data_IF_972478430825
#
_entry.id   IF_972478430825
#
_cell.length_a   1.000
_cell.length_b   1.000
_cell.length_c   1.000
_cell.angle_alpha   90.00
_cell.angle_beta   90.00
_cell.angle_gamma   90.00
#
_symmetry.space_group_name_H-M   'P 1'
#
loop_
_entity.id
_entity.type
_entity.pdbx_description
1 polymer ?
#
# COMPACT_ATOMS: atom_id res chain seq x y z
N UNK A 1 -6.30 -19.89 4.33
CA UNK A 1 -6.78 -18.51 3.20
C UNK A 1 -8.05 -18.68 2.65
N UNK A 2 -8.72 -19.62 2.30
CA UNK A 2 -10.07 -19.87 1.00
C UNK A 2 -10.95 -19.22 1.81
N UNK A 3 -11.38 -19.25 2.96
CA UNK A 3 -12.32 -19.12 3.65
C UNK A 3 -13.02 -17.50 4.08
N UNK A 4 -11.40 -17.07 4.18
CA UNK A 4 -11.33 -16.02 5.29
C UNK A 4 -10.77 -14.77 4.18
N UNK A 5 -10.05 -15.01 3.00
CA UNK A 5 -9.50 -14.14 1.80
C UNK A 5 -10.55 -12.84 1.87
N UNK A 6 -11.44 -13.17 1.86
CA UNK A 6 -12.93 -12.08 0.94
C UNK A 6 -13.54 -11.35 2.08
N UNK A 7 -13.73 -11.71 3.44
CA UNK A 7 -14.38 -11.51 4.15
C UNK A 7 -13.13 -10.71 4.80
N UNK A 8 -12.00 -10.76 5.02
CA UNK A 8 -10.71 -10.01 5.56
C UNK A 8 -10.45 -9.02 4.47
N UNK A 9 -10.53 -8.78 3.41
CA UNK A 9 -10.54 -7.77 2.32
C UNK A 9 -11.75 -6.90 2.40
N UNK A 10 -12.84 -7.56 3.04
CA UNK A 10 -14.00 -6.66 3.20
C UNK A 10 -14.32 -5.53 4.84
N UNK A 11 -13.15 -6.29 5.37
CA UNK A 11 -13.24 -5.81 6.52
C UNK A 11 -12.03 -4.91 6.32
N UNK A 12 -11.02 -4.45 5.85
CA UNK A 12 -9.88 -3.81 5.55
C UNK A 12 -11.02 -2.89 5.11
N UNK A 13 -11.70 -3.11 3.66
CA UNK A 13 -11.88 -1.78 2.56
C UNK A 13 -12.61 -0.88 3.63
N UNK A 14 -13.78 -1.26 4.57
CA UNK A 14 -14.52 -0.91 5.39
C UNK A 14 -13.66 -0.16 6.57
N UNK A 15 -12.73 -0.35 7.13
CA UNK A 15 -11.75 0.48 7.90
C UNK A 15 -11.59 1.53 7.29
N UNK A 16 -10.31 1.29 5.77
CA UNK A 16 -9.91 2.07 5.08
C UNK A 16 -10.65 3.31 4.13
N UNK A 17 -11.84 2.65 4.26
CA UNK A 17 -12.89 3.86 3.31
C UNK A 17 -13.68 4.58 4.90
N UNK A 18 -13.65 3.73 6.24
CA UNK A 18 -14.16 5.16 7.15
C UNK A 18 -13.10 6.18 7.64
N UNK A 19 -11.91 5.83 7.61
CA UNK A 19 -10.67 6.64 7.41
C UNK A 19 -10.29 7.64 6.09
N UNK A 20 -10.63 7.07 4.93
CA UNK A 20 -11.01 8.27 4.39
C UNK A 20 -12.11 9.10 3.98
N UNK A 21 -12.84 8.70 4.73
CA UNK A 21 -14.30 9.50 5.19
C UNK A 21 -13.63 10.46 5.75
N UNK A 22 -13.57 10.26 7.13
CA UNK A 22 -12.64 11.02 8.43
C UNK A 22 -11.83 12.06 7.40
N UNK A 23 -10.75 11.90 6.61
CA UNK A 23 -9.90 12.82 6.09
C UNK A 23 -10.33 13.55 4.99
N UNK A 24 -11.28 13.47 4.67
CA UNK A 24 -12.10 14.24 3.51
C UNK A 24 -12.94 15.19 4.67
N UNK A 25 -13.78 15.21 5.69
CA UNK A 25 -14.27 15.68 6.57
C UNK A 25 -13.09 16.70 7.30
N UNK A 26 -11.61 16.35 7.23
CA UNK A 26 -10.79 17.35 7.76
C UNK A 26 -10.64 18.14 7.53
N UNK A 27 -10.02 19.80 7.85
CA UNK A 27 -9.58 20.39 7.27
C UNK A 27 -8.41 20.54 7.55
N UNK A 28 -7.35 20.00 7.08
CA UNK A 28 -5.61 20.04 7.12
C UNK A 28 -5.08 19.37 7.21
N UNK A 29 -3.75 18.97 6.62
CA UNK A 29 -3.04 17.76 5.51
C UNK A 29 -3.06 16.73 6.49
N UNK A 30 -3.27 15.64 5.58
CA UNK A 30 -3.65 14.60 6.57
C UNK A 30 -2.31 13.56 5.89
N UNK A 31 -1.18 12.34 6.49
CA UNK A 31 -0.62 11.26 6.20
C UNK A 31 -1.33 10.38 6.23
N UNK A 32 -1.62 9.69 5.32
CA UNK A 32 -2.08 8.10 5.74
C UNK A 32 -0.82 7.15 5.34
N UNK A 33 -1.03 6.14 6.77
CA UNK A 33 0.05 5.22 6.26
C UNK A 33 -1.03 3.66 5.56
N UNK A 34 -0.50 3.52 4.29
CA UNK A 34 -1.27 2.52 3.18
C UNK A 34 -2.77 3.14 2.86
N UNK A 35 -2.55 3.28 1.36
CA UNK A 35 -3.69 3.55 0.82
C UNK A 35 -5.14 2.38 0.55
N UNK A 36 -6.23 3.03 0.19
CA UNK A 36 -7.43 2.11 -0.44
C UNK A 36 -6.78 1.53 -1.51
N UNK A 37 -6.20 2.38 -2.07
CA UNK A 37 -5.88 1.97 -3.62
C UNK A 37 -5.55 0.11 -3.39
N UNK A 38 -4.17 0.04 -2.71
CA UNK A 38 -3.24 -0.62 -2.62
C UNK A 38 -4.22 -2.72 -1.93
N UNK A 39 -5.36 -2.06 -1.29
CA UNK A 39 -6.03 -3.33 -1.15
C UNK A 39 -6.98 -3.99 -2.21
N UNK A 40 -7.20 -3.39 -3.19
CA UNK A 40 -7.39 -3.83 -4.23
C UNK A 40 -6.44 -4.21 -5.84
N UNK A 41 -5.36 -3.29 -5.76
CA UNK A 41 -4.30 -3.35 -6.55
C UNK A 41 -3.42 -3.93 -6.19
N UNK A 42 -3.17 -4.78 -5.49
CA UNK A 42 -1.80 -5.35 -4.73
C UNK A 42 -2.43 -6.45 -4.18
N UNK A 43 -3.56 -6.65 -3.10
CA UNK A 43 -3.88 -7.83 -1.93
C UNK A 43 -4.90 -8.61 -2.44
N UNK A 44 -6.06 -8.00 -3.10
CA UNK A 44 -7.14 -8.84 -2.75
C UNK A 44 -6.83 -9.21 -4.58
N UNK A 45 -6.43 -8.59 -5.58
CA UNK A 45 -5.95 -8.71 -6.81
C UNK A 45 -4.83 -10.31 -6.93
N UNK A 46 -4.01 -10.07 -5.71
CA UNK A 46 -2.97 -11.46 -5.66
C UNK A 46 -3.82 -12.41 -4.64
N UNK A 47 -4.86 -12.83 -3.59
CA UNK A 47 -5.34 -12.79 -3.50
C UNK A 47 -6.33 -14.11 -4.66
N UNK A 48 -6.67 -13.22 -5.52
CA UNK A 48 -7.68 -14.09 -6.90
C UNK A 48 -6.50 -14.86 -7.40
N UNK A 49 -5.42 -13.90 -7.94
CA UNK A 49 -4.41 -14.48 -8.60
C UNK A 49 -4.08 -16.46 -8.17
N UNK A 50 -3.50 -16.31 -6.25
CA UNK A 50 -3.45 -17.49 -5.74
C UNK A 50 -4.42 -18.14 -5.73
N UNK A 51 -5.62 -17.97 -6.52
CA UNK A 51 -6.90 -18.90 -6.18
C UNK A 51 -7.33 -18.73 -4.66
N UNK A 52 -6.99 -17.97 -3.81
CA UNK A 52 -7.63 -17.95 -2.71
C UNK A 52 -9.16 -17.17 -2.39
N UNK A 53 -9.39 -16.00 -3.60
CA UNK A 53 -10.56 -15.60 -3.89
C UNK A 53 -11.57 -16.24 -5.14
N UNK A 54 -12.49 -16.25 -5.26
CA UNK A 54 -13.40 -16.95 -6.28
C UNK A 54 -13.39 -15.56 -7.16
N UNK A 55 -13.60 -15.88 -8.53
CA UNK A 55 -13.82 -15.09 -9.41
C UNK A 55 -15.70 -14.13 -9.34
N UNK A 56 -16.23 -15.00 -8.18
CA UNK A 56 -17.47 -13.99 -7.96
C UNK A 56 -16.96 -13.32 -7.16
N UNK A 57 -15.98 -13.24 -6.17
CA UNK A 57 -15.88 -12.38 -4.38
C UNK A 57 -15.21 -11.53 -5.30
N UNK A 58 -13.75 -12.29 -6.21
CA UNK A 58 -13.80 -11.14 -6.52
C UNK A 58 -14.11 -9.59 -7.27
N UNK A 59 -15.12 -10.16 -8.67
CA UNK A 59 -16.10 -9.30 -8.83
C UNK A 59 -16.82 -8.26 -8.31
N UNK A 60 -16.92 -9.01 -7.23
CA UNK A 60 -18.19 -8.41 -5.94
C UNK A 60 -17.06 -7.09 -5.06
N UNK A 61 -15.71 -7.51 -4.73
CA UNK A 61 -14.91 -6.82 -3.89
C UNK A 61 -14.81 -5.53 -4.96
N UNK A 62 -14.12 -6.19 -6.04
CA UNK A 62 -14.24 -4.51 -7.05
C UNK A 62 -15.04 -4.06 -7.38
N UNK A 63 -16.52 -4.23 -7.81
CA UNK A 63 -17.31 -3.54 -7.97
C UNK A 63 -17.93 -2.44 -6.48
N UNK A 64 -18.09 -3.13 -5.51
CA UNK A 64 -17.86 -2.97 -3.97
C UNK A 64 -16.76 -1.22 -4.21
N UNK A 65 -15.82 -1.76 -4.18
CA UNK A 65 -14.70 -0.73 -3.98
C UNK A 65 -14.70 0.37 -5.31
N UNK A 66 -15.40 0.31 -6.51
CA UNK A 66 -15.36 1.26 -7.47
C UNK A 66 -16.47 1.81 -6.86
N UNK A 67 -17.61 1.55 -6.63
CA UNK A 67 -18.67 2.32 -5.65
C UNK A 67 -18.35 2.95 -4.87
N UNK A 68 -17.70 2.07 -3.47
CA UNK A 68 -16.89 3.37 -2.39
C UNK A 68 -16.34 4.43 -2.84
N UNK A 69 -15.01 4.60 -3.65
CA UNK A 69 -14.20 4.88 -3.92
C UNK A 69 -14.94 6.29 -5.26
N UNK A 70 -15.79 6.15 -5.39
CA UNK A 70 -16.52 7.52 -6.35
C UNK A 70 -16.17 8.68 -6.08
N UNK A 71 -16.76 8.52 -4.26
CA UNK A 71 -16.91 9.86 -3.73
C UNK A 71 -15.68 10.58 -2.95
N UNK A 72 -14.42 9.76 -3.10
CA UNK A 72 -13.29 10.03 -1.79
C UNK A 72 -12.36 11.06 -3.06
N UNK A 73 -11.85 11.94 -2.37
CA UNK A 73 -10.56 12.74 -3.25
C UNK A 73 -9.54 11.64 -3.33
N UNK A 74 -9.22 12.00 -4.49
CA UNK A 74 -8.05 11.36 -4.64
C UNK A 74 -6.58 12.20 -4.03
N UNK A 75 -5.46 11.16 -3.14
CA UNK A 75 -4.12 11.98 -2.42
C UNK A 75 -3.68 13.07 -3.64
N UNK A 76 -3.08 13.79 -3.06
CA UNK A 76 -2.56 14.73 -3.51
C UNK A 76 -0.75 14.46 -4.10
N UNK A 77 -0.32 13.70 -3.35
CA UNK A 77 1.13 12.81 -3.43
C UNK A 77 0.70 11.28 -2.77
N UNK A 78 1.46 10.50 -3.63
CA UNK A 78 1.46 8.91 -2.98
C UNK A 78 3.83 9.41 -2.45
N UNK A 79 3.56 8.50 -1.58
CA UNK A 79 5.11 7.99 -1.23
C UNK A 79 4.89 6.45 -1.15
N UNK A 80 5.61 5.94 -1.91
CA UNK A 80 6.31 4.92 -2.56
C UNK A 80 7.49 4.67 -2.02
N UNK A 81 7.58 3.72 -0.86
CA UNK A 81 8.82 3.12 0.08
C UNK A 81 9.38 1.80 -1.16
N UNK A 82 10.61 2.00 -1.74
CA UNK A 82 10.64 0.77 -2.17
C UNK A 82 11.89 0.27 -1.27
N UNK A 83 12.00 -1.33 -1.48
CA UNK A 83 13.14 -2.02 -1.32
C UNK A 83 12.97 -3.26 -2.10
N UNK A 84 14.16 -3.82 -1.96
CA UNK A 84 14.51 -5.20 -2.30
C UNK A 84 14.14 -6.12 -1.52
N UNK A 85 13.84 -7.45 -1.99
CA UNK A 85 13.29 -8.57 -1.12
C UNK A 85 13.92 -8.82 -0.18
N UNK A 86 15.31 -8.84 -0.53
CA UNK A 86 16.27 -9.68 0.64
C UNK A 86 16.36 -8.55 1.77
N UNK A 87 16.11 -7.07 1.38
CA UNK A 87 15.94 -5.99 2.72
C UNK A 87 15.07 -6.42 3.26
N UNK A 88 13.76 -6.35 2.73
CA UNK A 88 12.21 -6.94 3.37
C UNK A 88 12.37 -7.71 4.18
N UNK A 89 12.99 -9.59 3.53
CA UNK A 89 13.22 -10.40 4.30
C UNK A 89 13.88 -10.18 5.23
N UNK A 90 15.09 -9.10 5.62
CA UNK A 90 16.08 -8.77 6.72
C UNK A 90 14.95 -8.03 7.85
N UNK A 91 14.25 -7.07 7.02
CA UNK A 91 13.21 -6.47 8.19
C UNK A 91 12.34 -7.45 8.39
N UNK A 92 11.66 -8.19 8.27
CA UNK A 92 10.87 -8.98 8.49
C UNK A 92 11.30 -10.25 10.08
N UNK A 93 12.32 -10.73 9.45
CA UNK A 93 12.89 -11.39 10.44
C UNK A 93 13.47 -10.41 11.59
N UNK A 94 14.19 -9.46 11.80
CA UNK A 94 14.24 -8.56 12.80
C UNK A 94 13.15 -8.04 13.65
N UNK A 95 12.35 -8.06 13.55
CA UNK A 95 10.78 -7.10 13.35
C UNK A 95 10.29 -8.44 14.72
N UNK A 96 10.42 -9.51 14.51
CA UNK A 96 10.11 -11.41 14.98
C UNK A 96 9.02 -11.33 15.43
N UNK A 97 8.22 -10.69 14.30
CA UNK A 97 6.23 -11.10 14.59
C UNK A 97 6.03 -12.39 14.11
N UNK A 98 5.54 -13.37 15.16
CA UNK A 98 5.29 -14.62 14.98
C UNK A 98 4.34 -15.06 14.02
N UNK A 99 3.58 -13.98 12.93
CA UNK A 99 2.42 -14.34 12.32
C UNK A 99 2.98 -13.89 10.83
N UNK A 100 4.63 -13.13 11.02
CA UNK A 100 5.09 -13.09 9.83
C UNK A 100 6.12 -13.97 9.43
N UNK A 101 6.42 -15.05 10.13
CA UNK A 101 7.32 -15.82 10.20
C UNK A 101 7.23 -16.87 8.96
N UNK A 102 6.33 -16.96 8.59
CA UNK A 102 5.47 -18.41 7.71
C UNK A 102 5.38 -16.92 5.94
N UNK A 103 5.88 -16.03 6.07
CA UNK A 103 5.85 -15.12 5.08
C UNK A 103 6.75 -15.50 3.81
N UNK A 104 6.69 -16.43 2.80
CA UNK A 104 7.41 -17.15 2.08
C UNK A 104 8.14 -15.66 1.00
N UNK A 105 9.46 -16.06 0.50
CA UNK A 105 10.04 -15.18 0.07
C UNK A 105 9.58 -14.62 -1.43
N UNK A 106 8.86 -15.78 -2.10
CA UNK A 106 8.55 -15.53 -3.23
C UNK A 106 7.11 -14.57 -3.40
N UNK A 107 6.33 -15.02 -2.42
CA UNK A 107 5.54 -14.33 -2.13
C UNK A 107 5.32 -12.55 -2.09
N UNK A 108 6.38 -12.65 -0.65
CA UNK A 108 7.17 -11.05 -0.65
C UNK A 108 7.27 -10.48 -2.21
N UNK A 109 8.03 -11.14 -2.88
CA UNK A 109 8.26 -10.90 -4.32
C UNK A 109 7.33 -10.10 -5.71
N UNK A 110 6.50 -11.40 -5.39
CA UNK A 110 5.03 -10.66 -6.21
C UNK A 110 4.52 -9.91 -6.37
N UNK A 111 4.61 -9.25 -4.35
CA UNK A 111 3.95 -8.19 -3.88
C UNK A 111 4.81 -7.13 -4.42
N UNK A 112 5.97 -7.15 -4.52
CA UNK A 112 7.07 -5.98 -5.13
C UNK A 112 6.65 -6.30 -6.77
N UNK A 113 6.90 -6.49 -7.06
CA UNK A 113 6.14 -6.55 -8.42
C UNK A 113 5.15 -6.18 -9.04
N UNK A 114 3.79 -6.43 -8.15
CA UNK A 114 2.63 -6.03 -7.74
C UNK A 114 2.49 -4.12 -7.44
N UNK A 115 3.65 -3.95 -6.74
CA UNK A 115 3.63 -2.33 -5.98
C UNK A 115 4.15 -1.88 -7.63
N UNK A 116 5.66 -2.00 -8.21
CA UNK A 116 6.34 -1.55 -8.79
C UNK A 116 4.77 -1.50 -10.57
N UNK A 117 4.13 -2.36 -10.60
CA UNK A 117 3.01 -2.25 -11.54
C UNK A 117 2.16 -1.07 -11.43
N UNK A 118 1.52 -1.12 -9.99
CA UNK A 118 0.66 -0.22 -9.65
C UNK A 118 1.10 1.21 -9.91
N UNK A 119 2.55 1.72 -9.43
CA UNK A 119 2.94 2.83 -9.50
C UNK A 119 3.44 3.32 -10.82
N UNK A 120 3.68 1.98 -11.53
CA UNK A 120 3.87 2.50 -13.22
C UNK A 120 2.71 3.48 -13.71
N UNK A 121 1.63 2.60 -13.38
CA UNK A 121 0.24 2.92 -14.20
C UNK A 121 -0.54 4.12 -13.48
N UNK A 122 0.28 4.52 -12.04
CA UNK A 122 -0.61 5.61 -11.31
C UNK A 122 -0.24 7.00 -12.51
N UNK A 123 -0.04 7.56 -14.12
CA UNK A 123 -0.22 8.31 -14.16
C UNK A 123 -0.64 10.10 -14.25
N UNK A 124 -2.07 9.33 -13.12
CA UNK A 124 -2.55 10.62 -12.83
C UNK A 124 -2.39 11.36 -11.65
N UNK A 125 -1.25 10.47 -10.95
CA UNK A 125 -1.34 11.22 -9.64
C UNK A 125 0.39 10.99 -9.55
N UNK A 126 0.93 12.00 -8.37
CA UNK A 126 2.05 12.51 -8.23
C UNK A 126 2.61 11.55 -7.54
N UNK A 127 4.19 10.84 -7.94
CA UNK A 127 4.47 9.83 -6.67
C UNK A 127 5.68 10.02 -7.11
N UNK A 128 6.30 10.01 -5.64
CA UNK A 128 7.71 10.00 -5.41
C UNK A 128 8.48 8.46 -4.41
N UNK A 129 9.14 8.10 -5.14
CA UNK A 129 9.87 6.72 -5.05
C UNK A 129 10.77 7.00 -4.32
N UNK A 130 10.92 6.27 -2.79
CA UNK A 130 12.15 6.75 -1.63
C UNK A 130 12.59 5.24 -2.03
N UNK A 131 13.97 5.25 -2.11
CA UNK A 131 14.97 3.71 -2.34
C UNK A 131 15.25 3.89 -0.87
N UNK A 132 14.33 2.89 0.08
CA UNK A 132 14.60 2.83 1.36
C UNK A 132 15.85 1.48 1.34
N UNK A 133 16.43 0.89 0.76
CA UNK A 133 17.65 -0.03 0.44
C UNK A 133 18.73 0.77 1.13
N UNK A 134 18.90 0.07 1.79
CA UNK A 134 20.52 1.01 2.99
C UNK A 134 20.20 1.80 3.65
N UNK A 135 19.20 2.32 3.80
CA UNK A 135 18.61 3.62 4.21
C UNK A 135 18.15 2.92 5.73
N UNK A 136 18.49 4.02 6.85
CA UNK A 136 18.29 3.81 8.38
C UNK A 136 17.71 5.47 8.33
N UNK A 137 16.42 5.06 8.78
CA UNK A 137 15.45 5.98 9.11
C UNK A 137 16.48 6.57 10.80
N UNK A 138 16.59 5.90 11.26
CA UNK A 138 17.32 6.47 13.09
C UNK A 138 19.12 7.08 12.77
N UNK A 139 19.79 6.21 11.40
CA UNK A 139 20.98 6.71 11.43
C UNK A 139 21.12 8.21 10.75
N UNK A 140 20.58 8.09 9.37
CA UNK A 140 21.21 8.46 8.31
C UNK A 140 19.70 10.19 8.42
N UNK A 141 20.25 11.21 9.66
CA UNK A 141 19.94 11.91 9.33
C UNK A 141 19.86 13.18 7.72
N UNK A 142 21.06 12.96 7.60
CA UNK A 142 20.69 13.96 5.98
C UNK A 142 20.20 13.35 5.02
N UNK A 143 19.61 12.37 4.64
CA UNK A 143 19.57 11.35 3.92
C UNK A 143 17.92 12.02 4.17
N UNK A 144 17.31 11.49 5.18
CA UNK A 144 15.94 11.76 5.83
C UNK A 144 15.82 13.16 5.82
N UNK A 145 16.46 14.24 5.86
CA UNK A 145 16.37 15.69 5.59
C UNK A 145 15.92 16.07 4.18
N UNK A 146 16.86 15.04 3.17
CA UNK A 146 16.58 15.69 2.01
C UNK A 146 15.16 14.99 1.43
N UNK A 147 14.87 13.92 2.16
CA UNK A 147 13.87 12.83 1.11
C UNK A 147 12.59 13.80 1.83
N UNK A 148 12.66 14.47 3.19
CA UNK A 148 11.56 15.52 3.77
C UNK A 148 11.20 16.73 2.51
N UNK A 149 12.57 17.54 2.45
CA UNK A 149 12.78 18.81 0.78
C UNK A 149 11.65 18.65 -0.01
N UNK A 150 12.31 17.14 -0.65
CA UNK A 150 11.78 16.76 -1.93
C UNK A 150 10.24 16.66 -1.36
N UNK A 151 9.28 15.89 -0.59
CA UNK A 151 8.24 15.43 -0.16
C UNK A 151 7.30 17.28 0.01
N UNK A 152 8.06 18.30 0.08
CA UNK A 152 7.81 19.62 0.42
C UNK A 152 7.21 20.10 -0.63
N UNK A 153 8.77 20.08 -1.59
CA UNK A 153 8.97 20.98 -3.16
C UNK A 153 7.54 20.19 -4.11
N UNK A 154 7.59 18.61 -3.89
CA UNK A 154 6.66 18.07 -4.93
C UNK A 154 5.12 18.53 -4.45
N UNK A 155 4.88 18.39 -2.89
CA UNK A 155 3.40 18.74 -2.02
C UNK A 155 2.81 20.49 -2.88
N UNK A 156 4.16 21.36 -2.97
CA UNK A 156 3.98 22.48 -2.97
C UNK A 156 3.92 23.13 -4.51
N UNK A 157 3.96 22.34 -5.37
CA UNK A 157 4.17 22.42 -7.22
C UNK A 157 2.74 21.92 -7.53
#
# INVERSE_FOLDING_TARGET
>A
MHRWSFNLQIYFLHHRFAGQVEINNSQGGVIQDRTIYEDVEIFAKNLHKMNYMTDRDWSTYQNLFKNMTQFLKKPDLIIYIKASTDTLLSRIHNRDRDFEREISPEYLHSLNISYDKWINNCKDQKVITIESDGFNIFKDNEKLQTILKQIETELNQ
#
